data_IF_643965883782
#
_entry.id   IF_643965883782
#
_cell.length_a   1.000
_cell.length_b   1.000
_cell.length_c   1.000
_cell.angle_alpha   90.00
_cell.angle_beta   90.00
_cell.angle_gamma   90.00
#
_symmetry.space_group_name_H-M   'P 1'
#
loop_
_entity.id
_entity.type
_entity.pdbx_description
1 polymer ?
#
# COMPACT_ATOMS: atom_id res chain seq x y z
N UNK A 1 -7.89 -16.60 -14.79
CA UNK A 1 -7.34 -17.98 -13.73
C UNK A 1 -5.79 -18.22 -14.66
N UNK A 2 -5.46 -17.65 -15.54
CA UNK A 2 -4.64 -17.70 -16.50
C UNK A 2 -3.32 -16.76 -15.93
N UNK A 3 -3.45 -15.44 -15.43
CA UNK A 3 -2.72 -15.05 -15.07
C UNK A 3 -1.70 -15.14 -13.45
N UNK A 4 -2.45 -16.43 -13.27
CA UNK A 4 -2.04 -16.72 -11.56
C UNK A 4 -1.38 -18.29 -11.33
N UNK A 5 -0.75 -18.73 -13.07
CA UNK A 5 -0.48 -19.69 -13.20
C UNK A 5 1.56 -19.76 -14.30
N UNK A 6 1.48 -18.45 -14.36
CA UNK A 6 2.87 -18.48 -15.18
C UNK A 6 3.53 -19.16 -16.09
N UNK A 7 2.51 -20.02 -16.72
CA UNK A 7 3.16 -20.86 -17.52
C UNK A 7 1.41 -21.28 -18.73
N UNK A 8 1.79 -20.89 -20.22
CA UNK A 8 1.52 -22.04 -21.21
C UNK A 8 2.32 -22.35 -21.90
N UNK A 9 2.05 -23.88 -21.54
CA UNK A 9 3.46 -24.76 -22.52
C UNK A 9 2.99 -25.06 -23.72
N UNK A 10 2.40 -24.31 -24.29
CA UNK A 10 1.16 -24.99 -25.74
C UNK A 10 1.23 -23.66 -26.70
N UNK A 11 1.70 -22.61 -26.83
CA UNK A 11 1.55 -21.22 -28.08
C UNK A 11 2.91 -20.64 -28.20
N UNK A 12 3.69 -20.59 -29.23
CA UNK A 12 4.33 -19.32 -29.60
C UNK A 12 3.68 -18.01 -29.17
N UNK A 13 3.37 -17.95 -28.42
CA UNK A 13 3.10 -16.50 -28.00
C UNK A 13 3.77 -15.90 -26.44
N UNK A 14 4.62 -15.93 -26.10
CA UNK A 14 5.40 -15.33 -25.07
C UNK A 14 4.69 -14.30 -24.89
N UNK A 15 5.55 -13.65 -23.16
CA UNK A 15 5.80 -12.45 -23.16
C UNK A 15 7.25 -11.90 -22.85
N UNK A 16 7.37 -10.86 -22.39
CA UNK A 16 8.31 -10.32 -22.12
C UNK A 16 8.70 -9.12 -20.70
N UNK A 17 9.33 -9.29 -20.05
CA UNK A 17 9.04 -8.80 -18.71
C UNK A 17 10.33 -7.10 -18.94
N UNK A 18 9.87 -6.00 -18.83
CA UNK A 18 10.13 -4.56 -19.05
C UNK A 18 11.01 -3.71 -17.92
N UNK A 19 10.77 -4.47 -16.67
CA UNK A 19 10.95 -4.14 -15.51
C UNK A 19 9.64 -3.29 -14.78
N UNK A 20 10.16 -3.16 -13.18
CA UNK A 20 9.35 -2.92 -12.17
C UNK A 20 8.85 -1.33 -12.72
N UNK A 21 7.34 -0.63 -13.03
CA UNK A 21 6.89 0.69 -13.01
C UNK A 21 6.96 1.18 -11.39
N UNK A 22 6.68 0.51 -10.62
CA UNK A 22 6.52 0.51 -9.12
C UNK A 22 7.03 -0.58 -7.98
N UNK A 23 8.50 -0.35 -7.36
CA UNK A 23 9.19 -1.26 -7.08
C UNK A 23 8.92 -1.31 -5.22
N UNK A 24 8.41 -1.09 -4.90
CA UNK A 24 7.96 -1.21 -3.37
C UNK A 24 7.02 -0.53 -2.87
N UNK A 25 5.65 -2.06 -3.48
CA UNK A 25 4.12 -1.66 -3.03
C UNK A 25 4.69 -2.01 -1.33
N UNK A 26 3.97 -1.69 -0.42
CA UNK A 26 4.11 -2.00 1.00
C UNK A 26 2.87 -2.52 1.47
N UNK A 27 3.40 -3.35 2.44
CA UNK A 27 2.11 -4.01 3.17
C UNK A 27 2.07 -4.23 4.65
N UNK A 28 1.18 -3.96 5.64
CA UNK A 28 1.87 -3.75 7.10
C UNK A 28 0.95 -3.68 8.10
N UNK A 29 1.72 -3.24 9.05
CA UNK A 29 0.20 -2.44 10.19
C UNK A 29 0.94 -1.38 10.69
N UNK A 30 -0.49 -0.49 10.66
CA UNK A 30 -0.90 0.98 10.49
C UNK A 30 -1.49 1.27 11.64
N UNK A 31 -0.67 2.78 12.37
CA UNK A 31 -1.53 3.46 13.38
C UNK A 31 -1.61 4.85 12.49
N UNK A 32 -2.52 5.82 12.99
CA UNK A 32 -2.73 7.00 12.38
C UNK A 32 -1.08 8.06 13.27
N UNK A 33 -0.48 8.54 12.24
CA UNK A 33 0.85 8.92 12.71
C UNK A 33 0.54 10.42 13.94
N UNK A 34 -0.53 10.28 14.32
CA UNK A 34 -0.98 11.77 15.47
C UNK A 34 -0.71 10.80 16.77
N UNK A 35 -0.90 9.37 16.49
CA UNK A 35 -0.61 8.95 18.15
C UNK A 35 0.49 8.76 18.55
N UNK A 36 1.40 8.84 17.12
CA UNK A 36 3.35 9.36 17.60
C UNK A 36 3.50 10.10 17.69
N UNK A 37 2.99 11.06 16.85
CA UNK A 37 3.63 12.60 16.69
C UNK A 37 3.18 13.96 17.38
N UNK A 38 1.53 13.71 17.47
CA UNK A 38 0.42 14.14 17.84
C UNK A 38 0.28 14.72 16.48
N UNK A 39 -0.53 15.88 16.69
CA UNK A 39 -1.08 17.16 15.64
C UNK A 39 -2.02 18.45 15.66
N UNK A 40 -0.88 19.09 15.92
CA UNK A 40 -0.90 20.68 16.11
C UNK A 40 -2.20 20.81 15.40
N UNK A 41 -1.95 20.65 14.23
CA UNK A 41 -3.05 21.43 13.16
C UNK A 41 -4.69 20.85 13.75
N UNK A 42 -4.84 20.41 14.22
CA UNK A 42 -6.11 19.24 14.99
C UNK A 42 -6.29 19.34 16.42
N UNK A 43 -5.08 19.66 17.31
CA UNK A 43 -4.99 20.12 18.38
C UNK A 43 -5.17 18.90 19.63
N UNK A 44 -4.38 17.29 19.21
CA UNK A 44 -4.24 16.48 19.47
C UNK A 44 -2.89 16.48 19.70
N UNK A 45 -2.82 16.04 21.02
CA UNK A 45 -1.07 15.50 21.46
C UNK A 45 -1.00 14.10 21.32
N UNK A 46 0.14 13.87 21.08
CA UNK A 46 0.90 12.52 21.14
C UNK A 46 0.32 11.25 22.40
N UNK A 47 0.06 10.46 21.83
CA UNK A 47 -1.02 9.02 23.09
C UNK A 47 -0.03 8.19 22.98
N UNK A 48 0.53 7.56 22.19
CA UNK A 48 2.08 6.43 21.57
C UNK A 48 3.41 6.91 21.48
N UNK A 49 3.96 8.35 22.15
CA UNK A 49 4.90 8.96 21.48
C UNK A 49 6.43 7.14 21.32
N UNK A 50 6.05 6.39 21.88
CA UNK A 50 7.25 5.41 21.72
C UNK A 50 6.19 3.90 20.90
N UNK A 51 5.38 4.50 20.68
CA UNK A 51 4.68 3.21 19.55
C UNK A 51 5.96 3.39 17.89
N UNK A 52 6.38 2.62 17.66
CA UNK A 52 7.61 2.73 16.65
C UNK A 52 7.39 1.54 15.78
N UNK A 53 7.59 0.02 16.86
CA UNK A 53 7.80 -1.25 16.65
C UNK A 53 6.41 -1.75 16.52
N UNK A 54 5.75 -3.25 15.88
CA UNK A 54 5.06 -4.16 16.35
C UNK A 54 5.43 -4.76 17.99
N UNK A 55 6.55 -4.60 18.81
CA UNK A 55 7.11 -5.30 19.74
C UNK A 55 6.59 -4.10 20.27
N UNK A 56 6.01 -2.87 20.46
CA UNK A 56 5.25 -2.08 21.40
C UNK A 56 4.05 -1.91 22.01
N UNK A 57 3.77 -2.72 21.12
CA UNK A 57 1.86 -3.23 20.89
C UNK A 57 1.79 -3.32 22.20
N UNK A 58 2.29 -4.40 22.94
CA UNK A 58 1.77 -4.95 23.97
C UNK A 58 1.39 -3.72 25.89
N UNK A 59 2.71 -2.67 25.45
CA UNK A 59 2.89 -1.66 26.15
C UNK A 59 1.18 -0.69 25.84
N UNK A 60 1.22 -0.25 24.79
CA UNK A 60 -0.19 0.50 24.17
C UNK A 60 -1.64 -0.02 23.52
N UNK A 61 -1.93 -1.08 24.08
CA UNK A 61 -3.23 -2.19 23.95
C UNK A 61 -4.68 -1.45 24.63
N UNK A 62 -4.22 -0.67 25.47
CA UNK A 62 -5.61 -0.18 25.94
C UNK A 62 -6.13 1.04 25.40
N UNK A 63 -4.94 2.28 24.30
CA UNK A 63 -5.18 2.58 23.55
C UNK A 63 -6.23 2.01 22.21
N UNK A 64 -6.44 0.83 22.22
CA UNK A 64 -6.85 0.37 21.51
C UNK A 64 -7.92 -0.35 21.82
N UNK A 65 -8.72 -0.24 22.77
CA UNK A 65 -9.91 -1.38 23.54
C UNK A 65 -10.76 -1.56 22.69
N UNK A 66 -10.74 -3.31 22.59
CA UNK A 66 -11.95 -3.96 21.82
C UNK A 66 -13.22 -3.56 22.33
N UNK A 67 -14.51 -3.05 21.46
CA UNK A 67 -15.37 -2.80 21.98
C UNK A 67 -16.30 -3.96 22.92
N UNK A 68 -15.98 -5.54 22.23
CA UNK A 68 -16.19 -6.71 22.30
C UNK A 68 -15.66 -7.46 23.24
N UNK A 69 -14.55 -7.26 23.84
CA UNK A 69 -13.51 -7.92 24.79
C UNK A 69 -12.56 -6.78 25.69
N UNK A 70 -13.21 -5.72 26.23
CA UNK A 70 -12.63 -4.46 26.92
C UNK A 70 -11.33 -5.01 27.61
N UNK A 71 -11.07 -6.23 28.07
CA UNK A 71 -9.71 -6.75 28.35
C UNK A 71 -8.60 -6.85 27.33
N UNK A 72 -8.89 -6.42 26.54
CA UNK A 72 -7.66 -6.29 25.23
C UNK A 72 -8.02 -5.30 24.58
N UNK A 73 -7.26 -4.83 23.89
CA UNK A 73 -7.35 -4.16 22.32
C UNK A 73 -7.84 -4.80 21.12
N UNK A 74 -7.54 -3.96 20.18
CA UNK A 74 -8.31 -4.37 19.09
C UNK A 74 -7.35 -3.89 17.48
N UNK A 75 -7.36 -5.18 16.97
CA UNK A 75 -6.59 -5.30 16.12
C UNK A 75 -7.31 -5.17 14.78
N UNK A 76 -7.24 -4.64 13.67
CA UNK A 76 -8.17 -5.00 12.17
C UNK A 76 -7.36 -5.51 11.53
N UNK A 77 -8.00 -6.47 11.32
CA UNK A 77 -7.01 -7.72 9.96
C UNK A 77 -7.86 -7.52 8.37
N UNK A 78 -6.82 -8.71 7.89
CA UNK A 78 -7.58 -8.92 6.59
C UNK A 78 -8.86 -9.19 6.37
N UNK A 79 -9.29 -8.84 5.33
CA UNK A 79 -10.99 -9.61 4.93
C UNK A 79 -11.03 -10.95 4.90
N UNK A 80 -11.96 -11.72 5.04
CA UNK A 80 -11.69 -13.41 5.10
C UNK A 80 -11.77 -13.47 3.69
N UNK A 81 -10.75 -14.38 3.37
CA UNK A 81 -10.36 -14.74 2.13
C UNK A 81 -9.20 -14.69 1.65
N UNK A 82 -8.56 -13.01 1.90
CA UNK A 82 -7.28 -13.08 1.37
C UNK A 82 -5.90 -13.59 2.23
N UNK A 83 -4.81 -13.80 1.41
CA UNK A 83 -3.53 -14.22 2.36
C UNK A 83 -3.08 -13.71 3.28
N UNK A 84 -3.10 -12.17 3.63
CA UNK A 84 -2.62 -11.59 4.50
C UNK A 84 -3.46 -12.00 6.09
N UNK A 85 -4.22 -12.70 5.62
CA UNK A 85 -5.17 -12.90 6.93
C UNK A 85 -4.51 -13.85 7.77
N UNK A 86 -4.24 -15.10 7.35
CA UNK A 86 -3.64 -16.00 7.26
C UNK A 86 -1.68 -16.00 8.04
N UNK A 87 -0.97 -14.73 7.48
CA UNK A 87 -0.23 -14.02 7.46
C UNK A 87 -0.25 -13.11 8.76
N UNK A 88 -1.08 -12.39 8.78
CA UNK A 88 -1.10 -11.17 10.78
C UNK A 88 -1.66 -12.33 11.72
N UNK A 89 -2.22 -13.31 11.45
CA UNK A 89 -2.86 -14.55 12.52
C UNK A 89 -1.84 -15.15 13.23
N UNK A 90 0.04 -15.41 12.20
CA UNK A 90 0.90 -16.22 12.45
C UNK A 90 1.87 -15.02 13.25
N UNK A 91 2.01 -13.78 12.49
CA UNK A 91 2.72 -12.55 13.38
C UNK A 91 1.83 -12.68 14.33
N UNK A 92 0.75 -12.68 14.80
CA UNK A 92 0.37 -12.11 16.09
C UNK A 92 1.07 -13.73 17.11
N UNK A 93 1.50 -14.57 16.41
CA UNK A 93 1.28 -15.77 17.06
C UNK A 93 3.30 -15.50 17.28
N UNK A 94 3.74 -14.74 16.07
CA UNK A 94 5.16 -14.86 16.53
C UNK A 94 5.72 -13.84 17.65
N UNK A 95 4.95 -12.78 17.33
CA UNK A 95 4.95 -11.13 18.52
C UNK A 95 4.74 -11.36 19.60
N UNK A 96 3.58 -12.33 19.78
CA UNK A 96 3.46 -12.52 21.24
C UNK A 96 1.86 -11.55 21.41
N UNK A 97 1.23 -11.58 20.66
CA UNK A 97 0.24 -10.46 20.76
C UNK A 97 -1.34 -10.83 21.22
N UNK A 98 -1.54 -12.26 20.80
CA UNK A 98 -2.87 -12.86 21.25
C UNK A 98 -2.99 -13.20 23.10
N UNK A 99 -2.41 -12.29 23.59
CA UNK A 99 -2.08 -12.04 25.08
C UNK A 99 -2.47 -10.59 25.44
N UNK A 100 -2.82 -9.47 24.70
CA UNK A 100 -2.77 -8.19 24.58
C UNK A 100 -3.88 -7.68 23.72
N UNK A 101 -4.28 -8.13 22.64
CA UNK A 101 -5.12 -8.33 21.15
C UNK A 101 -6.32 -9.46 20.92
N UNK A 102 -6.82 -8.70 20.58
CA UNK A 102 -8.07 -9.94 19.47
C UNK A 102 -7.71 -9.42 18.29
N UNK A 103 -7.93 -10.33 17.22
CA UNK A 103 -8.46 -9.82 15.93
C UNK A 103 -9.83 -9.69 15.50
N UNK A 104 -10.01 -8.50 14.69
CA UNK A 104 -11.22 -8.31 14.28
C UNK A 104 -10.93 -8.73 12.56
N UNK A 105 -11.96 -9.35 12.07
CA UNK A 105 -11.67 -9.44 10.75
C UNK A 105 -13.00 -8.93 9.80
N UNK A 106 -12.80 -7.22 9.54
CA UNK A 106 -13.90 -6.29 8.68
C UNK A 106 -14.50 -7.62 7.66
N UNK A 107 -15.91 -7.36 7.39
CA UNK A 107 -16.41 -8.15 6.65
C UNK A 107 -16.44 -7.63 4.78
N UNK A 108 -15.57 -6.57 4.86
CA UNK A 108 -15.49 -5.97 3.23
C UNK A 108 -14.17 -5.08 3.65
N UNK A 109 -13.34 -5.06 2.30
CA UNK A 109 -12.48 -4.31 1.96
C UNK A 109 -12.98 -2.53 2.37
N UNK A 110 -14.09 -2.22 2.22
CA UNK A 110 -14.87 -0.87 2.32
C UNK A 110 -15.21 -0.60 3.89
N UNK A 111 -15.37 -1.64 4.75
CA UNK A 111 -15.60 -1.65 5.88
C UNK A 111 -14.52 -1.63 6.71
N UNK A 112 -12.96 -2.39 5.99
CA UNK A 112 -11.81 -2.32 6.88
C UNK A 112 -11.71 -0.59 6.45
N UNK A 113 -11.62 -0.03 5.83
CA UNK A 113 -11.45 1.35 4.68
C UNK A 113 -12.01 2.10 5.80
N UNK A 114 -13.21 2.19 5.88
CA UNK A 114 -14.56 2.70 7.06
C UNK A 114 -13.85 2.65 8.36
N UNK A 115 -13.21 1.65 8.97
CA UNK A 115 -12.73 1.28 9.94
C UNK A 115 -11.69 2.67 10.33
N UNK A 116 -10.77 3.10 9.60
CA UNK A 116 -9.59 3.48 9.57
C UNK A 116 -10.30 4.85 9.54
N UNK A 117 -10.49 5.39 8.27
CA UNK A 117 -10.74 6.88 8.21
C UNK A 117 -11.80 7.42 9.11
N UNK A 118 -13.29 6.98 9.73
CA UNK A 118 -13.91 7.11 11.13
C UNK A 118 -12.68 7.08 12.40
N UNK A 119 -12.03 6.77 12.38
CA UNK A 119 -11.09 6.46 13.56
C UNK A 119 -9.89 7.86 13.95
N UNK A 120 -9.71 8.17 12.52
CA UNK A 120 -8.50 8.86 11.93
C UNK A 120 -9.57 10.24 11.73
N UNK A 121 -10.38 10.18 11.12
CA UNK A 121 -11.59 11.68 11.19
C UNK A 121 -11.71 12.00 12.90
N UNK A 122 -11.60 11.39 14.06
CA UNK A 122 -12.31 11.67 15.28
C UNK A 122 -11.23 11.75 15.62
N UNK A 123 -10.11 11.73 15.63
CA UNK A 123 -8.75 11.71 16.15
C UNK A 123 -8.91 10.15 17.25
N UNK A 124 -9.18 9.35 17.02
CA UNK A 124 -9.10 8.12 17.84
C UNK A 124 -8.01 6.85 17.47
N UNK A 125 -7.40 6.33 18.13
CA UNK A 125 -6.70 5.43 17.96
C UNK A 125 -7.37 4.32 16.65
N UNK A 126 -6.20 3.71 15.94
CA UNK A 126 -6.77 3.06 15.17
C UNK A 126 -5.52 1.93 15.04
N UNK A 127 -5.24 0.72 15.06
CA UNK A 127 -4.40 -0.23 14.87
C UNK A 127 -4.94 -1.38 13.78
N UNK A 128 -4.13 -2.05 12.47
CA UNK A 128 -4.54 -3.06 11.52
C UNK A 128 -3.89 -2.46 10.58
N UNK A 129 -3.91 -4.31 10.15
CA UNK A 129 -3.30 -4.45 8.42
C UNK A 129 -4.34 -3.35 7.32
N UNK A 130 -3.20 -2.51 6.46
CA UNK A 130 -3.05 -1.95 5.48
C UNK A 130 -2.48 -2.13 4.26
N UNK A 131 -2.08 -2.13 2.92
CA UNK A 131 -1.41 -1.80 2.30
C UNK A 131 -1.26 -0.75 1.32
N UNK A 132 -0.29 -0.56 0.11
CA UNK A 132 0.59 1.05 -0.07
C UNK A 132 0.68 0.54 -1.91
N UNK A 133 0.01 1.18 -2.84
CA UNK A 133 -0.87 1.95 -2.71
C UNK A 133 -1.91 1.87 -2.89
N UNK A 134 -2.83 3.07 -2.02
CA UNK A 134 -4.19 3.00 -1.92
C UNK A 134 -4.62 4.60 -1.69
N UNK A 135 -5.60 5.19 -2.28
CA UNK A 135 -6.08 6.25 -1.98
C UNK A 135 -6.23 6.76 -0.35
N UNK A 136 -6.47 5.96 0.67
CA UNK A 136 -6.18 5.75 1.65
C UNK A 136 -4.75 6.50 2.41
N UNK A 137 -4.02 6.17 2.29
CA UNK A 137 -2.65 5.71 2.37
C UNK A 137 -2.17 7.41 1.95
N UNK A 138 -2.68 7.89 0.21
CA UNK A 138 -2.61 8.89 -0.07
C UNK A 138 -3.59 10.52 0.55
N UNK A 139 -4.68 10.04 1.42
CA UNK A 139 -4.97 11.03 2.02
C UNK A 139 -5.09 11.25 4.01
N UNK A 140 -4.80 9.74 4.44
CA UNK A 140 -4.71 10.14 5.96
C UNK A 140 -3.18 9.75 6.31
N UNK A 141 -2.68 10.65 6.89
CA UNK A 141 -1.08 10.66 7.25
C UNK A 141 -0.86 9.51 8.54
N UNK A 142 -0.44 7.97 8.13
CA UNK A 142 -0.39 6.95 8.85
C UNK A 142 1.36 6.60 8.87
N UNK A 143 1.32 6.11 9.75
CA UNK A 143 2.68 5.71 10.41
C UNK A 143 2.46 4.01 10.34
N UNK A 144 3.11 3.24 9.39
CA UNK A 144 3.69 1.60 9.47
C UNK A 144 4.39 1.20 10.91
N UNK A 145 4.31 0.53 11.45
CA UNK A 145 5.36 -0.14 12.54
C UNK A 145 6.10 -0.60 12.00
N UNK A 146 7.48 -1.01 12.37
CA UNK A 146 8.26 -1.31 12.39
C UNK A 146 8.06 -2.33 12.55
N UNK A 147 8.44 -3.74 11.85
CA UNK A 147 9.18 -4.87 11.78
C UNK A 147 10.15 -5.31 11.69
N UNK A 148 11.06 -6.53 12.37
CA UNK A 148 11.95 -7.39 11.77
C UNK A 148 12.33 -7.13 10.03
N UNK A 149 13.00 -6.81 9.39
CA UNK A 149 13.36 -6.80 7.91
C UNK A 149 13.22 -8.62 7.41
N UNK A 150 12.34 -8.13 6.18
CA UNK A 150 11.83 -9.42 5.40
C UNK A 150 13.29 -10.85 5.19
N UNK A 151 13.17 -11.78 5.84
CA UNK A 151 13.79 -12.93 5.88
C UNK A 151 12.68 -13.98 5.52
N UNK A 152 13.35 -14.70 4.11
CA UNK A 152 12.56 -15.78 3.86
C UNK A 152 12.50 -16.95 4.71
N UNK A 153 13.29 -17.66 5.85
CA UNK A 153 13.43 -18.22 6.20
C UNK A 153 12.04 -18.31 7.63
N UNK A 154 12.45 -17.08 8.14
CA UNK A 154 11.63 -16.25 9.13
C UNK A 154 10.12 -16.53 8.40
N UNK A 155 10.26 -16.17 7.11
CA UNK A 155 8.85 -16.03 6.06
C UNK A 155 8.10 -17.12 6.54
N UNK A 156 8.63 -18.17 5.88
CA UNK A 156 8.36 -19.26 5.58
C UNK A 156 7.52 -20.28 6.63
N UNK A 157 8.57 -19.75 8.04
CA UNK A 157 7.75 -20.46 9.31
C UNK A 157 7.14 -19.84 9.78
N UNK A 158 7.76 -18.94 10.25
CA UNK A 158 6.58 -17.91 11.77
C UNK A 158 5.67 -16.88 11.31
N UNK A 159 6.59 -16.23 9.81
CA UNK A 159 5.98 -14.87 8.96
C UNK A 159 6.45 -13.63 10.29
N UNK A 160 7.05 -13.81 11.17
CA UNK A 160 7.26 -12.91 11.97
C UNK A 160 8.50 -12.11 11.84
N UNK A 161 8.47 -11.27 10.70
CA UNK A 161 9.18 -10.28 9.70
C UNK A 161 8.63 -9.32 8.84
N UNK A 162 8.79 -8.43 8.42
CA UNK A 162 8.35 -7.51 7.11
C UNK A 162 7.39 -8.58 6.22
N UNK A 163 6.67 -7.81 5.67
CA UNK A 163 5.87 -8.30 4.32
C UNK A 163 7.12 -8.03 3.60
N UNK A 164 7.05 -8.84 2.38
CA UNK A 164 7.74 -9.04 1.00
C UNK A 164 7.51 -7.45 0.11
N UNK A 165 8.63 -6.97 0.01
CA UNK A 165 7.55 -6.08 -0.96
C UNK A 165 7.05 -6.25 -2.42
N UNK A 166 6.06 -5.76 -2.89
CA UNK A 166 5.57 -6.27 -4.30
C UNK A 166 6.19 -5.30 -5.43
N UNK A 167 6.69 -6.01 -6.36
CA UNK A 167 7.06 -5.03 -7.35
C UNK A 167 5.36 -5.53 -8.75
N UNK A 168 5.36 -4.04 -8.42
CA UNK A 168 4.34 -3.92 -10.16
C UNK A 168 5.21 -4.12 -11.52
N UNK A 169 5.36 -4.79 -11.93
CA UNK A 169 6.39 -5.02 -13.08
C UNK A 169 5.34 -4.69 -14.37
N UNK A 170 6.00 -4.22 -15.35
CA UNK A 170 5.62 -4.17 -16.83
C UNK A 170 6.05 -5.36 -17.92
N UNK A 171 4.50 -6.12 -18.11
CA UNK A 171 4.86 -7.48 -18.72
C UNK A 171 4.49 -6.90 -19.59
N UNK A 172 5.15 -7.18 -21.33
CA UNK A 172 4.35 -6.90 -22.41
C UNK A 172 4.28 -8.21 -23.22
N UNK A 173 3.75 -8.30 -24.53
CA UNK A 173 3.86 -9.19 -25.36
C UNK A 173 5.21 -9.32 -26.01
N UNK A 174 5.75 -10.65 -26.41
CA UNK A 174 6.82 -11.01 -27.03
C UNK A 174 7.33 -9.73 -28.46
N UNK A 175 6.05 -9.90 -29.07
CA UNK A 175 6.77 -8.99 -30.34
C UNK A 175 6.45 -7.61 -30.49
N UNK A 176 6.27 -7.20 -29.07
CA UNK A 176 5.62 -5.52 -29.39
C UNK A 176 7.63 -4.88 -29.44
N UNK A 177 8.23 -5.34 -29.23
CA UNK A 177 9.58 -4.67 -29.45
C UNK A 177 9.54 -4.81 -30.95
N UNK A 178 8.97 -4.98 -31.64
CA UNK A 178 9.24 -5.64 -33.11
C UNK A 178 8.13 -4.48 -33.93
N UNK A 179 7.41 -4.11 -33.10
CA UNK A 179 6.12 -3.33 -33.75
C UNK A 179 6.54 -1.79 -33.31
N UNK A 180 6.73 -1.83 -32.46
CA UNK A 180 6.53 -0.90 -31.96
C UNK A 180 7.41 -0.27 -30.27
N UNK A 181 8.49 -0.19 -31.47
CA UNK A 181 10.15 0.00 -30.37
C UNK A 181 9.93 0.98 -29.64
N UNK A 182 9.75 1.86 -30.22
CA UNK A 182 9.27 3.61 -29.54
C UNK A 182 8.17 3.38 -27.73
N UNK A 183 7.62 2.87 -28.28
CA UNK A 183 6.40 2.57 -26.98
C UNK A 183 7.32 1.36 -25.97
N UNK A 184 8.14 0.62 -26.78
CA UNK A 184 9.04 -0.65 -25.38
C UNK A 184 9.83 0.52 -24.78
N UNK A 185 10.80 1.68 -25.51
CA UNK A 185 11.38 2.27 -24.43
C UNK A 185 10.99 2.96 -24.06
N UNK A 186 9.65 3.60 -23.43
CA UNK A 186 8.84 4.47 -23.03
C UNK A 186 8.47 3.88 -21.92
N UNK A 187 7.91 2.12 -22.27
CA UNK A 187 7.43 1.60 -20.94
C UNK A 187 8.64 1.16 -19.89
N UNK A 188 9.85 0.98 -21.03
CA UNK A 188 10.82 0.34 -20.04
C UNK A 188 12.07 1.88 -19.05
N UNK A 189 11.30 2.92 -19.03
CA UNK A 189 11.64 4.41 -18.67
C UNK A 189 10.19 4.32 -17.65
N UNK A 190 9.11 4.10 -17.44
CA UNK A 190 8.03 4.53 -17.06
C UNK A 190 8.08 3.91 -15.92
N UNK A 191 8.45 5.23 -14.63
CA UNK A 191 8.60 4.53 -13.63
C UNK A 191 8.09 5.63 -12.46
N UNK A 192 7.27 5.17 -11.11
CA UNK A 192 6.43 5.85 -10.54
C UNK A 192 7.05 5.60 -8.75
N UNK A 193 6.58 6.18 -7.87
CA UNK A 193 6.73 5.78 -6.50
C UNK A 193 5.25 5.76 -5.78
N UNK A 194 5.65 5.42 -4.97
CA UNK A 194 4.55 4.73 -3.63
C UNK A 194 3.93 5.88 -3.55
N UNK A 195 4.43 7.19 -3.00
CA UNK A 195 4.29 8.49 -2.77
C UNK A 195 2.97 9.07 -4.22
N UNK A 196 3.72 8.75 -5.41
CA UNK A 196 2.86 9.06 -6.26
C UNK A 196 1.96 8.67 -6.63
N UNK A 197 1.57 7.55 -6.58
CA UNK A 197 0.47 6.48 -6.87
C UNK A 197 -0.30 6.62 -5.62
N UNK A 198 0.15 6.94 -4.43
CA UNK A 198 -1.19 7.49 -3.19
C UNK A 198 -1.71 8.75 -3.77
N UNK A 199 -0.85 9.41 -3.77
CA UNK A 199 -1.56 10.93 -4.34
C UNK A 199 -2.48 10.91 -5.47
N UNK A 200 -2.09 9.87 -6.35
CA UNK A 200 -3.02 10.03 -7.71
C UNK A 200 -4.29 9.02 -7.30
N UNK A 201 -4.43 8.23 -6.36
CA UNK A 201 -5.67 7.61 -6.07
C UNK A 201 -6.26 8.72 -5.00
N UNK A 202 -5.43 9.67 -4.41
CA UNK A 202 -6.31 10.52 -3.54
C UNK A 202 -7.39 11.27 -4.24
N UNK A 203 -6.36 12.10 -5.12
CA UNK A 203 -6.73 13.07 -6.10
C UNK A 203 -8.26 12.05 -7.05
N UNK A 204 -8.19 11.11 -7.53
CA UNK A 204 -9.58 10.77 -8.18
C UNK A 204 -10.56 10.32 -7.22
N UNK A 205 -10.20 10.04 -6.41
CA UNK A 205 -10.92 9.92 -4.59
C UNK A 205 -11.89 11.47 -4.54
N UNK A 206 -11.15 12.14 -4.21
CA UNK A 206 -11.55 13.59 -3.99
C UNK A 206 -12.19 14.45 -4.59
N UNK A 207 -12.01 14.22 -6.12
CA UNK A 207 -12.26 15.03 -6.98
C UNK A 207 -13.41 14.17 -8.10
N UNK A 208 -13.43 13.11 -7.79
CA UNK A 208 -14.42 11.66 -8.50
C UNK A 208 -13.77 12.01 -9.75
N UNK A 209 -12.83 11.76 -10.12
CA UNK A 209 -11.77 12.22 -11.61
C UNK A 209 -12.09 10.71 -12.05
N UNK A 210 -12.35 10.91 -13.15
CA UNK A 210 -12.20 9.83 -14.21
C UNK A 210 -10.57 9.59 -14.11
N UNK A 211 -10.28 8.41 -14.53
CA UNK A 211 -8.88 7.95 -15.33
C UNK A 211 -8.26 8.45 -15.97
N UNK A 212 -8.81 9.28 -17.16
CA UNK A 212 -8.04 10.60 -17.98
C UNK A 212 -8.15 11.80 -17.49
N UNK A 213 -8.87 12.10 -16.16
CA UNK A 213 -8.57 13.52 -16.03
C UNK A 213 -7.76 13.24 -14.54
N UNK A 214 -7.89 12.14 -14.45
CA UNK A 214 -6.29 11.87 -13.26
C UNK A 214 -5.03 11.70 -13.92
N UNK A 215 -5.03 11.27 -15.07
CA UNK A 215 -4.03 11.12 -16.47
C UNK A 215 -3.56 12.57 -16.81
N UNK A 216 -4.70 13.31 -17.12
CA UNK A 216 -4.11 14.65 -17.60
C UNK A 216 -3.85 15.66 -16.15
N UNK A 217 -4.33 15.19 -15.31
CA UNK A 217 -4.04 15.92 -14.15
C UNK A 217 -2.39 15.96 -13.49
N UNK A 218 -2.11 14.27 -13.61
CA UNK A 218 -0.65 13.64 -13.27
C UNK A 218 0.63 14.41 -14.40
N UNK A 219 -0.11 14.38 -15.24
CA UNK A 219 0.77 14.86 -16.63
C UNK A 219 1.15 16.02 -16.49
N UNK A 220 -0.07 17.23 -15.89
CA UNK A 220 0.06 18.45 -15.00
C UNK A 220 1.38 18.61 -14.23
N UNK A 221 1.42 17.89 -12.82
CA UNK A 221 1.86 17.92 -11.69
C UNK A 221 2.95 17.40 -11.72
N UNK A 222 3.72 16.26 -12.48
CA UNK A 222 4.70 15.53 -12.44
C UNK A 222 5.16 15.58 -14.05
N UNK A 223 4.80 16.93 -14.67
CA UNK A 223 5.78 17.27 -15.98
C UNK A 223 7.25 17.19 -15.94
N UNK A 224 8.01 17.48 -14.52
CA UNK A 224 9.25 17.14 -14.80
C UNK A 224 10.10 15.84 -15.10
N UNK A 225 8.95 14.80 -13.97
CA UNK A 225 9.12 13.61 -13.91
C UNK A 225 8.88 13.01 -15.53
N UNK A 226 7.40 12.68 -16.02
CA UNK A 226 7.38 12.15 -17.29
C UNK A 226 7.73 12.41 -18.19
N UNK A 227 8.65 13.85 -18.23
CA UNK A 227 8.92 14.30 -19.74
C UNK A 227 10.33 13.59 -19.42
N UNK A 228 11.15 12.75 -18.87
CA UNK A 228 12.14 12.03 -18.80
C UNK A 228 11.71 10.53 -19.44
N UNK A 229 10.60 10.62 -19.21
CA UNK A 229 10.19 8.72 -19.93
C UNK A 229 10.18 8.90 -21.59
N UNK A 230 9.48 10.18 -22.17
CA UNK A 230 10.02 10.17 -24.14
C UNK A 230 10.91 11.23 -24.31
N UNK A 231 10.91 10.86 -25.71
CA UNK A 231 11.63 11.80 -26.30
C UNK A 231 11.01 14.11 -25.88
N UNK A 232 12.28 14.80 -26.16
CA UNK A 232 11.78 15.95 -26.23
C UNK A 232 10.48 16.48 -27.16
N UNK A 233 10.75 15.90 -28.35
CA UNK A 233 9.69 15.85 -29.48
C UNK A 233 8.26 15.40 -29.05
N UNK A 234 8.53 14.24 -28.49
CA UNK A 234 6.75 14.04 -28.04
C UNK A 234 6.78 14.42 -26.04
N UNK A 235 7.10 15.00 -25.52
CA UNK A 235 7.39 16.05 -24.25
C UNK A 235 6.68 17.05 -25.15
N UNK A 236 7.49 18.26 -25.76
CA UNK A 236 6.42 18.91 -26.53
C UNK A 236 4.94 18.37 -27.10
N UNK A 237 4.43 17.72 -27.62
CA UNK A 237 3.57 17.29 -28.18
C UNK A 237 2.42 17.44 -27.40
N UNK A 238 2.77 16.71 -26.21
CA UNK A 238 2.00 15.95 -24.92
C UNK A 238 1.29 17.42 -24.10
N UNK A 239 2.60 18.50 -24.18
CA UNK A 239 2.06 19.59 -23.28
C UNK A 239 1.51 20.08 -24.26
N UNK A 240 1.34 20.88 -25.57
CA UNK A 240 0.95 21.32 -26.61
C UNK A 240 -0.90 21.03 -26.63
N UNK A 241 -0.81 19.29 -25.82
CA UNK A 241 -2.15 18.99 -26.01
C UNK A 241 -3.27 19.29 -24.64
N UNK A 242 -2.25 19.20 -23.72
CA UNK A 242 -2.77 19.93 -22.15
C UNK A 242 -3.46 20.94 -21.67
#
# INVERSE_FOLDING_TARGET
EGLAKGKDPNTDEGFVHLGANFPNSLQGWWVPTYMVKGDAKRGIKATAPGLKSVFDLPKYWKLFKDPEDPSKGRFYSCIPGWSCKIVNDKKFDAYGLKKSFNIMEPGSDAALAASMVSAYKKGKPWLGYYWAPTWILGKLDMTMLEEPDYDQKIWDSTKGCAYPAVKCDIIVYKKLPEWAPDVVEFLKKYETTLDINNKFLAYMQDNKASTEDAAKWFLKEYESLWTQWVSPDVAAKVKAAL
#
